data_IF_707067433855
#
_entry.id   IF_707067433855
#
_cell.length_a   1.000
_cell.length_b   1.000
_cell.length_c   1.000
_cell.angle_alpha   90.00
_cell.angle_beta   90.00
_cell.angle_gamma   90.00
#
_symmetry.space_group_name_H-M   'P 1'
#
loop_
_entity.id
_entity.type
_entity.pdbx_description
1 polymer ?
#
# COMPACT_ATOMS: atom_id res chain seq x y z
N UNK A 1 11.13 4.32 -23.72
CA UNK A 1 11.33 5.44 -22.38
C UNK A 1 12.36 5.76 -22.20
N UNK A 2 12.76 7.07 -21.70
CA UNK A 2 14.48 7.12 -20.92
C UNK A 2 13.62 7.34 -18.92
N UNK A 3 14.82 6.58 -18.29
CA UNK A 3 14.58 6.26 -16.79
C UNK A 3 14.15 7.46 -16.45
N UNK A 4 14.78 8.74 -16.93
CA UNK A 4 13.88 10.67 -16.16
C UNK A 4 12.75 10.57 -16.88
N UNK A 5 12.02 10.14 -17.41
CA UNK A 5 10.42 10.14 -18.40
C UNK A 5 9.86 9.39 -17.32
N UNK A 6 10.40 7.85 -16.70
CA UNK A 6 9.31 7.25 -16.02
C UNK A 6 9.67 7.77 -14.74
N UNK A 7 10.60 8.23 -14.21
CA UNK A 7 10.89 9.03 -12.96
C UNK A 7 9.76 10.13 -12.91
N UNK A 8 9.52 11.04 -14.00
CA UNK A 8 8.83 12.16 -13.87
C UNK A 8 7.32 11.53 -14.08
N UNK A 9 6.86 10.31 -14.46
CA UNK A 9 5.52 10.36 -14.64
C UNK A 9 5.17 9.24 -13.23
N UNK A 10 6.48 9.18 -12.38
CA UNK A 10 6.12 8.29 -11.11
C UNK A 10 5.00 9.27 -9.95
N UNK A 11 4.81 10.22 -10.25
CA UNK A 11 3.80 11.67 -9.46
C UNK A 11 2.88 12.14 -10.25
N UNK A 12 1.65 12.18 -9.30
CA UNK A 12 0.39 12.98 -10.08
C UNK A 12 0.78 14.63 -9.83
N UNK A 13 1.57 14.71 -8.78
CA UNK A 13 2.04 16.49 -8.36
C UNK A 13 2.76 17.13 -9.46
N UNK A 14 3.02 18.34 -8.74
CA UNK A 14 3.73 19.51 -10.03
C UNK A 14 4.87 20.24 -9.25
N UNK A 15 5.82 20.53 -9.07
CA UNK A 15 6.62 21.59 -8.61
C UNK A 15 6.15 22.75 -8.83
N UNK A 16 6.11 23.70 -7.84
CA UNK A 16 5.23 25.14 -7.74
C UNK A 16 3.97 25.10 -7.85
N UNK A 17 3.43 23.82 -7.68
CA UNK A 17 1.93 24.01 -6.76
C UNK A 17 1.97 24.24 -5.51
N UNK A 18 0.76 25.43 -5.34
CA UNK A 18 0.14 25.98 -4.05
C UNK A 18 -1.01 25.16 -3.22
N UNK A 19 -0.59 24.97 -2.33
CA UNK A 19 -1.72 24.78 -1.24
C UNK A 19 -1.57 25.14 0.02
N UNK A 20 -2.52 24.71 0.84
CA UNK A 20 -2.74 25.35 2.68
C UNK A 20 -2.93 24.25 3.28
N UNK A 21 -2.52 24.17 4.48
CA UNK A 21 -2.62 23.38 5.60
C UNK A 21 -2.76 23.87 6.88
N UNK A 22 -4.22 23.56 7.47
CA UNK A 22 -4.66 24.81 8.74
C UNK A 22 -4.79 25.78 8.61
N UNK A 23 -4.72 25.90 7.13
CA UNK A 23 -4.85 27.77 7.01
C UNK A 23 -3.66 28.32 6.24
N UNK A 24 -2.74 27.61 6.87
CA UNK A 24 -1.16 28.19 6.45
C UNK A 24 -1.23 27.77 5.13
N UNK A 25 -0.28 28.76 4.24
CA UNK A 25 -0.15 28.48 2.94
C UNK A 25 1.26 27.91 2.76
N UNK A 26 1.14 27.28 1.69
CA UNK A 26 2.92 26.74 0.91
C UNK A 26 2.75 26.40 -0.50
N UNK A 27 4.15 26.35 -0.57
CA UNK A 27 4.61 25.84 -2.29
C UNK A 27 5.13 24.13 -1.97
N UNK A 28 5.14 23.32 -2.74
CA UNK A 28 5.60 22.31 -3.58
C UNK A 28 7.02 22.71 -4.30
N UNK A 29 8.11 23.14 -3.41
CA UNK A 29 9.29 23.98 -3.82
C UNK A 29 10.10 22.40 -4.37
N UNK A 30 10.02 21.39 -3.73
CA UNK A 30 10.86 20.40 -4.62
C UNK A 30 10.66 18.96 -4.32
N UNK A 31 11.42 18.13 -4.86
CA UNK A 31 10.62 16.99 -4.75
C UNK A 31 12.26 15.62 -4.79
N UNK A 32 11.97 14.61 -4.26
CA UNK A 32 13.00 13.66 -4.18
C UNK A 32 12.33 12.59 -4.50
N UNK A 33 12.70 11.92 -5.71
CA UNK A 33 12.05 10.31 -5.74
C UNK A 33 13.61 9.43 -4.87
N UNK A 34 12.48 8.71 -4.36
CA UNK A 34 13.31 7.03 -3.63
C UNK A 34 12.83 6.38 -3.77
N UNK A 35 13.75 4.86 -3.82
CA UNK A 35 13.52 3.65 -3.36
C UNK A 35 14.39 3.09 -2.34
N UNK A 36 13.73 1.98 -1.91
CA UNK A 36 14.19 1.15 -0.91
C UNK A 36 15.19 0.26 -1.51
N UNK A 37 15.75 -0.70 -1.02
CA UNK A 37 16.45 -2.00 -1.02
C UNK A 37 15.50 -3.08 -1.48
N UNK A 38 14.07 -2.96 -0.56
CA UNK A 38 13.28 -3.98 -0.84
C UNK A 38 12.63 -3.81 -2.57
N UNK A 39 12.40 -2.20 -3.20
CA UNK A 39 12.52 -2.36 -4.68
C UNK A 39 10.97 -0.91 -4.32
N UNK A 40 10.70 -0.64 -3.49
CA UNK A 40 9.33 0.10 -3.18
C UNK A 40 10.06 1.58 -3.84
N UNK A 41 8.88 2.25 -4.48
CA UNK A 41 9.51 3.77 -4.82
C UNK A 41 8.48 4.42 -4.58
N UNK A 42 9.23 5.41 -4.34
CA UNK A 42 8.05 6.79 -3.25
C UNK A 42 8.32 8.11 -3.99
N UNK A 43 7.71 9.64 -3.44
CA UNK A 43 8.08 10.59 -3.92
C UNK A 43 8.00 11.29 -2.20
N UNK A 44 9.13 12.18 -2.42
CA UNK A 44 9.01 13.08 -1.09
C UNK A 44 9.25 14.13 -1.77
N UNK A 45 8.07 14.75 -0.92
CA UNK A 45 7.98 16.69 -1.36
C UNK A 45 8.12 17.66 -0.29
N UNK A 46 8.82 18.31 -0.75
CA UNK A 46 9.49 19.09 0.32
C UNK A 46 8.34 20.66 0.00
N UNK A 47 7.50 20.71 1.51
CA UNK A 47 6.63 21.77 1.80
C UNK A 47 7.53 23.23 2.32
N UNK A 48 7.53 24.59 1.26
CA UNK A 48 7.68 25.34 2.10
C UNK A 48 6.41 26.38 2.26
N UNK A 49 6.55 26.41 3.50
CA UNK A 49 5.20 27.33 4.52
C UNK A 49 5.74 29.09 3.69
N UNK A 50 4.66 29.86 3.69
CA UNK A 50 4.57 31.04 3.74
C UNK A 50 5.40 31.98 5.22
N UNK A 51 5.07 31.00 6.05
CA UNK A 51 5.69 31.60 7.45
C UNK A 51 6.95 30.68 7.92
N UNK A 52 8.08 30.09 6.96
CA UNK A 52 9.21 29.83 7.22
C UNK A 52 9.63 28.45 7.80
N UNK A 53 8.08 27.78 8.25
CA UNK A 53 7.88 26.35 8.16
C UNK A 53 8.58 25.49 7.30
N UNK A 54 8.87 24.31 7.72
CA UNK A 54 9.38 23.13 6.69
C UNK A 54 8.42 21.69 7.19
N UNK A 55 7.74 21.06 6.13
CA UNK A 55 7.46 20.00 6.38
C UNK A 55 7.51 18.73 4.66
N UNK A 56 7.19 17.73 4.32
CA UNK A 56 7.07 16.93 3.29
C UNK A 56 6.35 16.12 3.39
N UNK A 57 5.19 15.92 2.25
CA UNK A 57 4.72 15.12 1.88
C UNK A 57 4.94 13.99 0.98
N UNK A 58 4.91 12.65 1.69
CA UNK A 58 5.12 11.20 0.92
C UNK A 58 4.22 11.33 -0.01
N UNK A 59 4.35 10.69 -0.86
CA UNK A 59 3.50 10.38 -2.26
C UNK A 59 3.80 8.60 -2.41
N UNK A 60 3.04 7.62 -1.62
CA UNK A 60 3.48 6.50 -1.93
C UNK A 60 2.16 5.32 -2.47
N UNK A 61 2.51 4.60 -2.72
CA UNK A 61 1.31 3.50 -2.64
C UNK A 61 0.07 3.99 -2.50
N UNK A 62 0.00 3.67 -0.87
CA UNK A 62 -1.52 3.87 0.22
C UNK A 62 -1.63 5.38 -0.02
N UNK A 63 -1.33 6.51 -1.18
CA UNK A 63 -1.55 7.65 -0.87
C UNK A 63 -0.44 8.67 -0.46
N UNK A 64 -1.64 9.80 0.37
CA UNK A 64 -0.18 10.65 0.83
C UNK A 64 -0.36 10.93 1.73
N UNK A 65 1.03 11.14 2.53
CA UNK A 65 1.13 11.25 4.31
C UNK A 65 1.69 12.89 4.13
N UNK A 66 1.53 13.94 5.35
CA UNK A 66 1.52 14.96 5.52
C UNK A 66 2.67 14.77 6.51
N UNK A 67 4.30 14.85 6.59
CA UNK A 67 5.31 14.92 7.74
C UNK A 67 5.66 16.36 8.18
N UNK A 68 5.54 16.17 9.45
CA UNK A 68 6.68 17.37 10.37
C UNK A 68 7.48 16.94 10.92
N UNK A 69 9.00 17.12 11.40
CA UNK A 69 10.02 16.99 12.16
C UNK A 69 9.17 16.87 13.59
N UNK A 70 10.29 15.83 14.23
CA UNK A 70 10.10 15.80 15.59
C UNK A 70 11.26 15.05 16.28
N UNK A 71 11.75 15.74 17.51
CA UNK A 71 13.20 15.50 17.90
C UNK A 71 13.48 14.41 18.99
N UNK A 72 13.06 13.16 18.25
CA UNK A 72 13.47 11.81 19.28
C UNK A 72 13.16 10.71 18.58
N UNK A 73 14.20 9.82 17.99
CA UNK A 73 14.40 8.34 17.70
C UNK A 73 14.67 7.69 18.64
N UNK A 74 14.77 6.06 18.57
CA UNK A 74 15.14 4.82 19.17
C UNK A 74 16.55 5.05 17.76
N UNK A 75 17.43 3.93 18.90
CA UNK A 75 18.84 3.49 18.04
C UNK A 75 17.76 2.51 16.67
N UNK A 76 18.25 2.53 16.01
CA UNK A 76 17.88 1.46 14.70
C UNK A 76 18.15 -0.04 14.92
N UNK A 77 19.14 -0.32 15.70
CA UNK A 77 19.79 -1.53 15.90
C UNK A 77 18.77 -2.33 16.92
N UNK A 78 17.95 -1.30 17.82
CA UNK A 78 17.00 -1.96 18.84
C UNK A 78 15.57 -1.60 18.35
N UNK A 79 15.35 -1.82 16.94
CA UNK A 79 14.03 -2.12 16.21
C UNK A 79 13.83 -3.23 15.69
N UNK A 80 12.51 -3.65 15.56
CA UNK A 80 12.46 -4.67 14.99
C UNK A 80 11.02 -5.06 14.59
N UNK A 81 10.88 -5.36 13.33
CA UNK A 81 9.20 -4.97 12.63
C UNK A 81 8.44 -5.90 13.59
N UNK A 82 7.19 -5.45 13.62
CA UNK A 82 6.22 -5.58 14.32
C UNK A 82 6.57 -5.69 16.29
N UNK A 83 7.94 -4.97 16.44
CA UNK A 83 7.70 -4.56 17.80
C UNK A 83 6.64 -3.59 18.21
N UNK A 84 5.86 -3.43 18.94
CA UNK A 84 5.54 -2.04 19.85
C UNK A 84 6.51 -1.60 20.60
N UNK A 85 6.65 -0.10 20.60
CA UNK A 85 7.47 0.65 21.54
C UNK A 85 6.85 1.81 22.36
N UNK A 86 6.90 1.80 23.56
CA UNK A 86 6.53 2.40 24.60
C UNK A 86 5.91 4.39 24.20
N UNK A 87 6.37 4.53 22.60
CA UNK A 87 5.35 5.42 22.60
C UNK A 87 4.01 5.27 21.42
N UNK A 88 3.35 3.83 21.71
CA UNK A 88 2.95 3.20 20.89
C UNK A 88 2.85 3.32 19.54
N UNK A 89 3.56 3.44 18.77
CA UNK A 89 4.13 2.82 17.75
C UNK A 89 4.56 1.42 17.87
N UNK A 90 4.19 0.88 16.31
CA UNK A 90 4.53 -0.12 16.33
C UNK A 90 5.55 -0.39 14.39
N UNK A 91 6.77 -1.06 14.74
CA UNK A 91 7.45 -1.04 13.48
C UNK A 91 6.80 -1.59 12.35
N UNK A 92 7.06 -0.57 11.40
CA UNK A 92 6.39 -1.53 10.46
C UNK A 92 7.29 -1.84 8.90
N UNK A 93 8.26 -1.39 9.04
CA UNK A 93 8.91 -1.22 7.86
C UNK A 93 11.04 -1.19 8.17
N UNK A 94 11.75 -1.28 7.93
CA UNK A 94 13.00 -1.17 7.81
C UNK A 94 14.27 -1.40 7.46
N UNK A 95 14.97 -0.53 7.10
CA UNK A 95 16.12 -1.21 5.07
C UNK A 95 16.63 0.01 5.05
N UNK A 96 16.94 -0.13 3.79
CA UNK A 96 18.22 1.17 3.38
C UNK A 96 16.95 1.31 1.77
N UNK A 97 17.45 2.82 1.91
CA UNK A 97 16.35 3.37 0.55
C UNK A 97 17.72 4.41 0.20
N UNK A 98 17.86 4.95 -1.10
CA UNK A 98 18.19 5.95 -1.95
C UNK A 98 17.54 6.82 -2.55
N UNK A 99 17.72 8.12 -2.54
CA UNK A 99 17.52 9.03 -3.85
C UNK A 99 17.74 9.11 -4.79
N UNK A 100 17.25 8.59 -5.68
CA UNK A 100 17.60 8.22 -6.81
C UNK A 100 17.69 9.61 -7.90
N UNK A 101 16.80 10.93 -7.57
CA UNK A 101 16.56 11.64 -8.53
C UNK A 101 15.76 12.42 -7.44
N UNK A 102 16.10 14.21 -7.85
CA UNK A 102 16.22 15.66 -7.04
C UNK A 102 15.49 16.34 -8.00
N UNK A 103 14.54 17.52 -7.87
CA UNK A 103 14.01 18.52 -8.85
C UNK A 103 13.76 19.57 -7.55
N UNK A 104 13.78 20.47 -8.19
CA UNK A 104 13.33 22.31 -7.10
C UNK A 104 14.15 22.01 -5.91
N UNK A 105 13.83 22.95 -5.31
CA UNK A 105 14.68 23.47 -3.80
C UNK A 105 14.21 21.74 -2.91
N UNK A 106 15.18 21.73 -2.37
CA UNK A 106 15.43 19.98 -1.57
C UNK A 106 16.42 20.35 -0.27
N UNK A 107 16.11 20.16 0.53
CA UNK A 107 17.12 19.86 1.60
C UNK A 107 18.44 18.95 1.21
N UNK A 108 19.66 19.12 1.36
CA UNK A 108 20.45 18.74 1.04
C UNK A 108 20.94 17.83 2.46
N UNK A 109 20.79 16.10 1.87
CA UNK A 109 20.73 14.40 2.33
C UNK A 109 21.97 13.87 1.68
N UNK A 110 22.11 13.25 2.64
CA UNK A 110 22.37 11.67 2.14
C UNK A 110 22.40 11.30 0.71
N UNK A 111 22.43 10.48 -0.10
CA UNK A 111 22.09 9.92 -1.45
C UNK A 111 21.45 8.56 -0.75
N UNK A 112 22.04 7.82 -0.06
CA UNK A 112 21.35 6.68 0.83
C UNK A 112 21.45 6.75 2.79
N UNK A 113 20.57 6.27 2.70
CA UNK A 113 20.37 6.27 4.28
C UNK A 113 19.67 5.06 4.55
N UNK A 114 19.87 4.48 5.60
CA UNK A 114 18.85 3.80 6.56
C UNK A 114 17.68 4.20 7.10
N UNK A 115 16.59 3.71 7.23
CA UNK A 115 14.98 3.89 7.95
C UNK A 115 14.34 3.32 8.36
N UNK A 116 12.99 3.38 8.82
CA UNK A 116 12.29 2.84 9.38
C UNK A 116 11.12 3.59 9.11
N UNK A 117 10.24 2.50 8.97
CA UNK A 117 8.95 3.70 9.19
C UNK A 117 8.07 2.84 10.35
N UNK A 118 6.75 3.61 11.19
CA UNK A 118 6.51 3.29 12.07
C UNK A 118 4.52 3.75 11.92
N UNK A 119 4.34 2.68 12.44
CA UNK A 119 2.44 2.93 12.75
C UNK A 119 2.10 3.04 13.95
N UNK A 120 0.96 3.87 14.24
CA UNK A 120 0.09 3.94 15.32
C UNK A 120 -1.10 3.54 15.58
N UNK A 121 -2.25 3.20 16.49
CA UNK A 121 -3.35 3.08 16.15
C UNK A 121 -4.05 4.19 15.81
N UNK A 122 -3.33 5.41 16.29
CA UNK A 122 -4.12 6.54 16.02
C UNK A 122 -4.38 7.11 15.01
N UNK A 123 -3.49 6.75 13.79
CA UNK A 123 -3.65 6.53 12.38
C UNK A 123 -2.66 7.35 11.91
N UNK A 124 -1.39 7.74 12.92
CA UNK A 124 0.03 8.75 12.59
C UNK A 124 0.83 7.29 12.18
N UNK A 125 1.61 8.65 11.42
CA UNK A 125 2.68 7.52 10.94
C UNK A 125 3.93 8.34 11.25
N UNK A 126 4.72 7.25 11.60
CA UNK A 126 6.56 8.30 11.55
C UNK A 126 7.44 7.68 10.98
N UNK A 127 8.22 8.35 10.56
CA UNK A 127 9.60 7.63 9.38
C UNK A 127 10.62 8.09 10.15
N UNK A 128 12.23 7.82 10.13
CA UNK A 128 13.15 7.70 10.73
C UNK A 128 13.76 7.72 9.68
N UNK A 129 14.97 8.49 9.56
CA UNK A 129 16.23 8.64 9.04
C UNK A 129 17.03 8.67 9.30
N UNK A 130 17.70 7.43 9.80
CA UNK A 130 19.24 6.96 10.00
C UNK A 130 20.61 7.60 9.50
N UNK A 131 20.46 8.84 8.42
CA UNK A 131 21.12 8.80 7.45
C UNK A 131 22.47 7.57 7.07
N UNK A 132 23.53 7.98 6.75
CA UNK A 132 24.25 7.14 6.32
C UNK A 132 25.38 6.15 6.67
N UNK A 133 25.32 6.76 8.17
CA UNK A 133 26.25 6.17 9.06
C UNK A 133 26.27 6.06 10.48
N UNK A 134 26.84 5.43 11.27
CA UNK A 134 26.46 5.62 12.92
C UNK A 134 26.68 7.08 13.40
N UNK A 135 27.18 8.31 12.76
CA UNK A 135 27.46 9.02 13.50
C UNK A 135 26.80 10.63 12.71
N UNK A 136 26.03 9.48 11.55
CA UNK A 136 24.84 10.74 11.12
C UNK A 136 24.06 11.25 12.20
N UNK A 137 23.49 12.16 11.73
CA UNK A 137 22.35 12.77 12.03
C UNK A 137 21.11 12.34 12.13
N UNK A 138 20.09 12.54 12.75
CA UNK A 138 18.80 11.03 12.42
C UNK A 138 17.80 12.33 12.74
N UNK A 139 16.72 12.31 11.51
CA UNK A 139 15.58 12.85 11.66
C UNK A 139 14.36 12.14 11.87
N UNK A 140 13.58 12.50 12.22
CA UNK A 140 12.27 11.94 12.42
C UNK A 140 11.19 12.65 12.02
N UNK A 141 10.15 12.06 11.72
CA UNK A 141 9.20 12.81 10.85
C UNK A 141 8.01 11.83 11.41
N UNK A 142 6.95 12.71 11.78
CA UNK A 142 5.78 12.35 12.55
C UNK A 142 4.38 13.05 10.98
N UNK A 143 3.84 12.09 10.84
CA UNK A 143 2.26 12.58 10.02
C UNK A 143 1.22 11.59 10.24
N UNK A 144 0.78 11.86 9.20
CA UNK A 144 -0.91 11.55 9.09
C UNK A 144 -1.11 11.80 7.47
N UNK A 145 -1.78 10.79 7.04
CA UNK A 145 -2.94 10.52 5.58
C UNK A 145 -3.48 11.67 5.97
N UNK A 146 -3.32 12.02 4.43
CA UNK A 146 -4.14 13.37 3.91
C UNK A 146 -4.87 13.21 2.80
N UNK A 147 -5.84 14.13 2.34
CA UNK A 147 -6.12 14.12 1.07
C UNK A 147 -5.58 15.00 0.56
N UNK A 148 -5.52 14.80 -1.06
CA UNK A 148 -5.31 16.25 -1.61
C UNK A 148 -6.08 17.57 -1.84
N UNK A 149 -7.13 17.34 -2.11
CA UNK A 149 -7.79 18.20 -1.42
C UNK A 149 -8.20 18.77 -0.49
N UNK A 150 -8.12 17.94 0.73
CA UNK A 150 -7.87 18.78 1.81
C UNK A 150 -6.80 19.91 1.86
N UNK A 151 -5.64 19.46 1.43
CA UNK A 151 -4.48 20.53 0.98
C UNK A 151 -4.77 21.69 0.06
N UNK A 152 -6.00 21.67 -0.77
CA UNK A 152 -6.06 22.44 -1.69
C UNK A 152 -5.49 22.18 -3.11
N UNK A 153 -4.67 21.01 -2.98
CA UNK A 153 -3.89 20.55 -4.04
C UNK A 153 -4.76 19.57 -5.12
N UNK A 154 -4.27 19.61 -6.79
CA UNK A 154 -5.04 18.76 -7.65
C UNK A 154 -3.76 17.94 -8.47
N UNK A 155 -4.28 17.10 -8.71
CA UNK A 155 -3.63 15.94 -9.50
C UNK A 155 -3.28 16.28 -10.53
N UNK A 156 -2.36 16.90 -11.17
CA UNK A 156 -1.82 16.96 -12.88
C UNK A 156 -2.06 16.14 -13.40
N UNK A 157 -1.95 14.76 -13.39
CA UNK A 157 -2.21 13.65 -14.01
C UNK A 157 -3.38 12.94 -13.55
N UNK A 158 -4.10 11.73 -14.41
CA UNK A 158 -5.30 10.89 -13.89
C UNK A 158 -4.77 10.19 -13.21
N UNK A 159 -2.86 9.06 -13.44
CA UNK A 159 -2.62 8.40 -12.86
C UNK A 159 -1.02 8.50 -12.63
N UNK A 160 -0.59 8.01 -11.93
CA UNK A 160 1.19 8.16 -11.87
C UNK A 160 1.36 6.95 -12.21
N UNK A 161 3.09 6.43 -13.05
CA UNK A 161 3.34 5.47 -13.30
C UNK A 161 3.88 4.71 -11.86
N UNK A 162 3.50 2.91 -11.95
CA UNK A 162 4.54 2.05 -10.61
C UNK A 162 5.50 1.35 -11.67
N UNK A 163 6.35 0.16 -10.93
CA UNK A 163 7.10 -0.82 -11.15
C UNK A 163 6.81 -1.25 -11.99
N UNK A 164 7.30 -1.61 -13.36
CA UNK A 164 6.78 -2.47 -14.40
C UNK A 164 7.05 -4.29 -13.47
N UNK A 165 5.42 -5.31 -14.08
CA UNK A 165 5.63 -5.87 -13.53
C UNK A 165 6.24 -6.63 -14.48
N UNK A 166 7.09 -7.78 -14.02
CA UNK A 166 8.30 -9.09 -14.66
C UNK A 166 7.13 -9.83 -15.54
N UNK A 167 8.00 -9.27 -17.06
CA UNK A 167 7.24 -10.00 -17.80
C UNK A 167 7.18 -11.46 -18.16
N UNK A 168 6.38 -12.04 -18.86
CA UNK A 168 6.26 -13.50 -19.26
C UNK A 168 4.94 -13.29 -20.27
N UNK A 169 4.81 -14.40 -20.49
CA UNK A 169 3.61 -15.21 -21.16
C UNK A 169 3.08 -15.77 -20.22
N UNK A 170 1.84 -15.07 -20.16
CA UNK A 170 0.62 -15.54 -19.57
C UNK A 170 0.30 -17.41 -19.84
N UNK A 171 0.17 -17.71 -18.28
CA UNK A 171 0.06 -19.04 -18.51
C UNK A 171 -0.96 -19.68 -18.58
N UNK A 172 -0.79 -20.87 -19.84
CA UNK A 172 -2.23 -21.05 -20.61
C UNK A 172 -3.52 -21.31 -19.88
N UNK A 173 -3.32 -21.69 -18.80
CA UNK A 173 -4.10 -22.50 -17.45
C UNK A 173 -4.67 -21.01 -16.79
N UNK A 174 -4.25 -19.74 -17.28
CA UNK A 174 -4.43 -18.69 -16.42
C UNK A 174 -5.54 -18.40 -16.98
N UNK A 175 -6.93 -17.76 -16.08
CA UNK A 175 -8.34 -17.57 -17.05
C UNK A 175 -8.02 -15.84 -16.51
N UNK A 176 -7.81 -15.23 -17.03
CA UNK A 176 -8.04 -13.72 -16.15
C UNK A 176 -9.55 -12.85 -17.36
N UNK A 177 -10.10 -12.41 -15.61
CA UNK A 177 -11.56 -12.20 -15.65
C UNK A 177 -11.37 -10.55 -16.06
N UNK A 178 -10.11 -9.63 -15.39
CA UNK A 178 -9.98 -8.14 -15.94
C UNK A 178 -8.45 -8.03 -16.69
N UNK A 179 -8.82 -6.84 -17.22
CA UNK A 179 -7.83 -6.91 -18.10
C UNK A 179 -6.67 -5.78 -17.76
N UNK A 180 -5.74 -5.49 -17.59
CA UNK A 180 -4.72 -4.20 -17.33
C UNK A 180 -5.23 -2.90 -17.98
N UNK A 181 -6.09 -1.92 -17.66
CA UNK A 181 -6.33 -0.99 -18.27
C UNK A 181 -7.66 -0.74 -17.90
N UNK A 182 -8.71 -1.82 -17.54
CA UNK A 182 -10.04 -1.99 -17.50
C UNK A 182 -10.04 -0.94 -16.13
N UNK A 183 -11.38 -0.41 -16.24
CA UNK A 183 -11.82 1.12 -15.03
C UNK A 183 -13.16 0.29 -14.48
N UNK A 184 -13.24 0.99 -13.41
CA UNK A 184 -14.59 0.46 -12.61
C UNK A 184 -14.93 1.40 -11.32
N UNK A 185 -16.31 1.23 -11.29
CA UNK A 185 -16.25 2.08 -9.65
C UNK A 185 -16.79 1.03 -8.44
N UNK A 186 -15.96 1.45 -7.89
CA UNK A 186 -16.52 0.48 -6.11
C UNK A 186 -16.79 1.50 -5.17
N UNK A 187 -17.25 0.84 -4.53
CA UNK A 187 -17.99 1.84 -3.06
C UNK A 187 -16.44 1.46 -2.51
N UNK A 188 -15.69 2.97 -1.59
CA UNK A 188 -14.86 2.98 -0.89
C UNK A 188 -15.45 3.78 0.59
N UNK A 189 -15.03 3.44 1.65
CA UNK A 189 -15.20 4.58 2.46
C UNK A 189 -16.26 5.09 2.77
N UNK A 190 -17.52 4.67 2.18
CA UNK A 190 -18.73 5.18 2.21
C UNK A 190 -18.69 6.20 0.69
N UNK A 191 -17.81 6.65 -0.29
CA UNK A 191 -18.09 7.10 -1.32
C UNK A 191 -18.04 5.83 -2.71
N UNK A 192 -17.81 6.49 -3.91
CA UNK A 192 -17.63 5.10 -4.64
C UNK A 192 -16.47 6.02 -5.46
N UNK A 193 -15.50 5.65 -5.95
CA UNK A 193 -14.33 5.84 -6.52
C UNK A 193 -14.50 5.06 -7.84
N UNK A 194 -13.58 5.95 -8.43
CA UNK A 194 -12.88 4.75 -10.17
C UNK A 194 -11.83 4.78 -9.63
N UNK A 195 -11.53 2.93 -10.07
CA UNK A 195 -10.15 3.04 -10.62
C UNK A 195 -10.28 2.18 -11.62
N UNK A 196 -8.67 2.20 -11.85
CA UNK A 196 -8.34 1.51 -12.70
C UNK A 196 -7.51 0.40 -12.43
N UNK A 197 -7.20 -1.00 -12.99
CA UNK A 197 -6.78 -2.17 -13.13
C UNK A 197 -5.37 -1.84 -13.63
N UNK A 198 -3.93 -1.52 -12.99
CA UNK A 198 -2.84 -1.14 -13.17
C UNK A 198 -2.00 -2.55 -13.49
N UNK A 199 -2.34 -3.17 -12.35
CA UNK A 199 -1.40 -4.77 -12.74
C UNK A 199 -2.14 -5.87 -11.66
N UNK A 200 -1.51 -7.09 -12.65
CA UNK A 200 -2.27 -8.36 -11.86
C UNK A 200 -1.23 -9.49 -11.74
N UNK A 201 -1.78 -9.90 -10.54
CA UNK A 201 -0.42 -11.00 -10.08
C UNK A 201 -1.50 -12.56 -10.24
N UNK A 202 -1.17 -13.86 -10.15
CA UNK A 202 -1.60 -14.91 -9.63
C UNK A 202 -0.08 -15.64 -8.92
N UNK A 203 -0.99 -15.70 -7.45
CA UNK A 203 0.27 -16.68 -6.64
C UNK A 203 -0.50 -17.68 -6.28
N UNK A 204 -0.23 -18.10 -5.44
CA UNK A 204 -0.43 -19.73 -4.94
C UNK A 204 0.59 -20.25 -3.46
N UNK A 205 -0.39 -20.78 -2.68
CA UNK A 205 0.10 -21.27 -1.08
C UNK A 205 -0.23 -22.81 -1.67
N UNK A 206 0.61 -23.54 -0.46
CA UNK A 206 0.34 -25.31 -0.06
C UNK A 206 -0.08 -25.15 1.20
N UNK A 207 -1.34 -25.79 1.74
CA UNK A 207 -1.72 -25.95 2.94
C UNK A 207 -1.71 -27.87 3.24
N UNK A 208 -1.67 -28.13 3.80
CA UNK A 208 -1.30 -29.62 4.26
C UNK A 208 -1.56 -30.51 2.59
N UNK A 209 -0.22 -30.43 1.73
CA UNK A 209 0.28 -30.72 0.87
C UNK A 209 -0.63 -29.97 -0.39
N UNK A 210 -2.09 -29.68 -0.41
CA UNK A 210 -3.03 -28.86 -1.24
C UNK A 210 -2.61 -27.70 -1.93
N UNK A 211 -2.55 -27.37 -3.25
CA UNK A 211 -2.75 -26.08 -4.00
C UNK A 211 -3.56 -25.50 -4.17
N UNK A 212 -3.39 -24.16 -3.62
CA UNK A 212 -4.39 -22.84 -4.00
C UNK A 212 -3.70 -21.80 -4.42
N UNK A 213 -4.48 -21.48 -5.56
CA UNK A 213 -4.31 -19.90 -6.39
C UNK A 213 -5.13 -19.35 -6.13
N UNK A 214 -5.00 -17.90 -6.52
CA UNK A 214 -5.55 -16.62 -6.39
C UNK A 214 -5.52 -15.36 -7.21
N UNK A 215 -5.61 -14.51 -8.02
CA UNK A 215 -5.32 -13.05 -8.71
C UNK A 215 -5.73 -12.76 -7.58
N UNK A 216 -4.84 -11.44 -7.85
CA UNK A 216 -4.41 -10.15 -7.02
C UNK A 216 -4.76 -8.85 -8.25
N UNK A 217 -5.87 -7.98 -8.24
CA UNK A 217 -6.14 -7.06 -9.62
C UNK A 217 -5.41 -5.74 -8.74
N UNK A 218 -4.73 -5.31 -9.45
CA UNK A 218 -3.80 -4.27 -8.61
C UNK A 218 -4.72 -3.18 -8.88
N UNK A 219 -5.46 -2.63 -8.02
CA UNK A 219 -6.43 -1.18 -8.69
C UNK A 219 -5.36 0.31 -7.68
N UNK A 220 -5.57 1.26 -9.19
CA UNK A 220 -5.14 2.31 -8.34
C UNK A 220 -6.14 3.72 -9.34
N UNK A 221 -6.41 4.38 -8.02
CA UNK A 221 -6.98 5.82 -8.23
C UNK A 221 -6.25 6.81 -7.51
N UNK A 222 -6.19 7.98 -8.03
CA UNK A 222 -4.90 8.70 -7.98
C UNK A 222 -5.33 9.73 -6.40
N UNK A 223 -6.44 9.67 -5.48
CA UNK A 223 -6.76 10.45 -4.32
C UNK A 223 -6.88 8.77 -3.34
N UNK A 224 -7.44 7.93 -3.77
CA UNK A 224 -8.12 6.44 -2.99
C UNK A 224 -6.53 5.75 -2.81
N UNK A 225 -5.49 5.85 -4.06
CA UNK A 225 -4.01 4.96 -3.86
C UNK A 225 -4.57 3.82 -4.41
N UNK A 226 -3.76 2.63 -4.12
CA UNK A 226 -3.95 1.04 -3.99
C UNK A 226 -4.95 0.19 -3.61
N UNK A 227 -5.51 -0.35 -4.33
CA UNK A 227 -6.29 -1.26 -3.78
C UNK A 227 -6.33 -2.42 -4.45
N UNK A 228 -6.90 -3.59 -4.15
CA UNK A 228 -7.25 -5.13 -4.58
C UNK A 228 -7.99 -5.40 -4.92
N UNK A 229 -8.67 -6.23 -5.99
CA UNK A 229 -9.63 -6.77 -6.15
C UNK A 229 -8.76 -8.00 -6.19
N UNK A 230 -9.11 -9.32 -4.89
CA UNK A 230 -8.62 -10.18 -4.93
C UNK A 230 -9.76 -11.42 -5.09
N UNK A 231 -9.43 -12.39 -5.75
CA UNK A 231 -10.67 -13.29 -6.41
C UNK A 231 -9.44 -15.06 -5.84
N UNK A 232 -10.73 -15.91 -5.59
CA UNK A 232 -9.94 -17.54 -5.81
C UNK A 232 -11.66 -18.11 -5.79
N UNK A 233 -11.46 -19.49 -6.23
CA UNK A 233 -12.64 -20.09 -6.56
C UNK A 233 -13.96 -19.09 -6.74
N UNK A 234 -14.06 -18.06 -7.57
CA UNK A 234 -15.10 -17.00 -8.19
C UNK A 234 -15.49 -16.17 -7.31
N UNK A 235 -14.72 -15.83 -5.75
CA UNK A 235 -15.41 -15.71 -4.76
C UNK A 235 -14.22 -14.07 -4.68
N UNK A 236 -14.68 -13.10 -4.53
CA UNK A 236 -14.55 -11.76 -4.24
C UNK A 236 -14.12 -11.02 -3.61
N UNK A 237 -12.93 -10.02 -2.98
CA UNK A 237 -12.93 -9.73 -1.90
C UNK A 237 -12.34 -7.81 -2.60
N UNK A 238 -12.53 -7.04 -1.75
CA UNK A 238 -11.76 -5.50 -2.11
C UNK A 238 -11.45 -5.90 -0.93
N UNK A 239 -9.52 -5.40 -1.23
CA UNK A 239 -8.62 -5.67 -0.10
C UNK A 239 -8.15 -3.79 -0.06
N UNK A 240 -7.92 -3.61 1.15
CA UNK A 240 -7.27 -2.05 1.45
C UNK A 240 -6.14 -2.64 2.26
N UNK A 241 -5.27 -1.71 2.41
CA UNK A 241 -4.23 -1.82 3.41
C UNK A 241 -4.76 -0.84 4.35
N UNK A 242 -4.35 -1.67 5.86
CA UNK A 242 -4.54 -1.15 7.27
C UNK A 242 -3.53 -0.88 7.72
N UNK A 243 -3.34 0.18 8.80
CA UNK A 243 -2.46 0.46 9.28
C UNK A 243 -2.00 -1.17 10.70
N UNK A 244 -0.49 -1.23 10.46
CA UNK A 244 -0.28 -2.51 11.32
C UNK A 244 -0.96 -2.17 13.03
N UNK A 245 -0.39 -1.22 13.53
CA UNK A 245 -0.79 -1.03 15.03
C UNK A 245 -2.72 -1.14 15.12
N UNK A 246 -3.34 -0.96 13.80
CA UNK A 246 -4.89 -1.01 14.73
C UNK A 246 -5.39 -2.61 15.18
N UNK A 247 -3.78 -3.55 14.53
CA UNK A 247 -4.35 -4.94 14.68
C UNK A 247 -3.35 -5.59 16.01
N UNK A 248 -4.29 -6.37 16.59
CA UNK A 248 -3.82 -7.07 17.78
C UNK A 248 -3.71 -9.08 17.50
N UNK A 249 -2.65 -8.97 17.21
CA UNK A 249 -2.68 -10.69 17.17
C UNK A 249 -2.10 -11.64 18.69
N UNK A 250 -2.90 -12.35 18.23
CA UNK A 250 -3.21 -13.39 19.39
C UNK A 250 -3.32 -14.79 19.07
N UNK A 251 -3.24 -15.99 19.76
CA UNK A 251 -3.63 -17.46 19.66
C UNK A 251 -4.75 -17.46 19.07
N UNK A 252 -5.56 -16.68 20.17
CA UNK A 252 -7.41 -16.75 19.49
C UNK A 252 -8.07 -16.11 18.37
N UNK A 253 -6.80 -15.31 17.90
CA UNK A 253 -6.92 -14.39 16.51
C UNK A 253 -6.57 -13.37 16.54
N UNK A 254 -6.74 -12.80 15.05
CA UNK A 254 -6.54 -11.06 15.24
C UNK A 254 -7.63 -10.20 15.95
N UNK A 255 -7.68 -8.86 16.33
CA UNK A 255 -8.53 -8.14 16.87
C UNK A 255 -8.20 -7.00 15.92
N UNK A 256 -9.00 -6.22 15.23
CA UNK A 256 -9.14 -4.62 14.55
C UNK A 256 -10.52 -4.56 14.70
N UNK A 257 -10.47 -2.96 14.93
CA UNK A 257 -11.61 -2.24 14.53
C UNK A 257 -12.55 -2.81 15.72
N UNK A 258 -12.19 -3.14 16.85
CA UNK A 258 -13.55 -3.53 17.99
C UNK A 258 -13.71 -5.61 17.81
N UNK A 259 -13.29 -5.58 16.54
CA UNK A 259 -13.85 -7.31 16.53
C UNK A 259 -12.41 -8.18 16.38
N UNK A 260 -13.18 -9.35 16.81
CA UNK A 260 -12.09 -10.33 16.61
C UNK A 260 -12.66 -11.52 15.41
N UNK A 261 -11.39 -11.60 14.61
CA UNK A 261 -11.13 -12.23 13.23
C UNK A 261 -10.46 -13.40 14.03
N UNK A 262 -11.01 -14.71 13.34
CA UNK A 262 -10.64 -15.94 13.56
C UNK A 262 -9.50 -16.61 12.89
N UNK A 263 -8.50 -17.12 12.94
CA UNK A 263 -7.70 -17.49 12.51
C UNK A 263 -8.27 -18.43 11.00
N UNK A 264 -7.77 -18.39 10.04
CA UNK A 264 -8.10 -19.03 8.92
C UNK A 264 -7.49 -19.88 7.86
N UNK A 265 -6.31 -19.20 7.63
CA UNK A 265 -5.31 -19.93 7.10
C UNK A 265 -3.98 -19.22 7.44
N UNK A 266 -2.76 -20.16 7.32
CA UNK A 266 -0.99 -19.77 7.16
C UNK A 266 -0.62 -20.11 6.59
N UNK A 267 0.87 -19.65 6.11
CA UNK A 267 1.46 -20.15 5.04
C UNK A 267 2.54 -19.47 4.18
N UNK A 268 3.01 -19.53 3.08
CA UNK A 268 4.14 -18.87 2.42
C UNK A 268 3.24 -19.08 1.27
N UNK A 269 3.10 -17.73 0.62
CA UNK A 269 2.66 -17.73 -0.90
C UNK A 269 3.26 -17.28 -1.68
N UNK A 270 3.64 -17.37 -3.16
CA UNK A 270 4.41 -17.04 -4.09
C UNK A 270 3.90 -16.84 -5.06
N UNK A 271 5.00 -15.85 -5.87
CA UNK A 271 4.55 -15.28 -7.09
C UNK A 271 4.54 -16.11 -8.36
N UNK A 272 3.68 -16.57 -8.63
CA UNK A 272 3.43 -17.11 -9.72
C UNK A 272 4.05 -16.55 -11.17
N UNK A 273 3.24 -15.42 -11.41
CA UNK A 273 2.94 -14.43 -12.60
C UNK A 273 2.76 -13.48 -12.36
N UNK A 274 2.86 -12.18 -12.90
CA UNK A 274 2.56 -10.81 -12.75
C UNK A 274 2.81 -10.19 -14.27
N UNK A 275 1.73 -9.13 -14.42
CA UNK A 275 2.02 -8.54 -15.77
C UNK A 275 1.37 -7.26 -15.42
N UNK A 276 1.60 -5.90 -15.86
CA UNK A 276 0.86 -4.44 -16.10
C UNK A 276 2.58 -3.71 -15.18
N UNK A 277 2.12 -2.99 -14.24
CA UNK A 277 2.68 -2.10 -12.94
C UNK A 277 2.05 -2.58 -11.62
N UNK A 278 3.19 -2.98 -11.01
CA UNK A 278 2.90 -2.86 -9.44
C UNK A 278 3.62 -1.82 -8.69
N UNK A 279 3.25 -1.41 -7.05
CA UNK A 279 3.54 -0.71 -6.38
C UNK A 279 5.17 -0.79 -5.49
N UNK A 280 5.35 -2.21 -5.95
CA UNK A 280 6.71 -2.78 -5.49
C UNK A 280 7.28 -3.23 -6.42
N UNK A 281 8.84 -3.88 -6.56
CA UNK A 281 9.75 -5.17 -7.37
C UNK A 281 9.44 -6.05 -6.67
N UNK A 282 8.93 -6.77 -7.92
CA UNK A 282 8.32 -7.65 -7.53
C UNK A 282 9.30 -8.92 -8.72
N UNK A 283 9.20 -9.88 -8.52
CA UNK A 283 10.29 -11.39 -9.06
C UNK A 283 9.25 -12.72 -9.19
N UNK A 284 9.33 -13.08 -10.06
CA UNK A 284 8.17 -14.58 -9.97
C UNK A 284 9.28 -15.56 -9.09
N UNK A 285 8.61 -15.81 -8.13
CA UNK A 285 9.28 -17.13 -7.41
C UNK A 285 9.29 -16.21 -6.11
N UNK A 286 9.18 -14.88 -6.16
CA UNK A 286 8.70 -14.27 -4.61
C UNK A 286 8.09 -14.97 -3.61
N UNK A 287 8.40 -15.09 -1.87
CA UNK A 287 7.65 -15.82 -0.92
C UNK A 287 7.29 -15.04 -0.12
N UNK A 288 6.06 -14.37 0.41
CA UNK A 288 5.52 -14.09 1.69
C UNK A 288 5.28 -15.15 2.16
N UNK A 289 5.47 -14.68 3.76
CA UNK A 289 4.55 -15.33 4.84
C UNK A 289 3.27 -14.77 4.91
N UNK A 290 2.38 -15.50 5.14
CA UNK A 290 0.81 -15.04 4.98
C UNK A 290 -0.11 -15.29 6.54
N UNK A 291 -1.26 -14.79 6.74
CA UNK A 291 -1.84 -15.08 7.95
C UNK A 291 -3.05 -14.56 7.91
N UNK A 292 -3.88 -15.56 7.31
CA UNK A 292 -5.21 -15.12 7.54
C UNK A 292 -6.31 -15.10 8.64
N UNK A 293 -7.14 -14.17 8.99
CA UNK A 293 -8.62 -14.27 9.86
C UNK A 293 -9.39 -13.54 9.24
N UNK A 294 -10.46 -14.76 9.51
CA UNK A 294 -11.78 -14.51 9.29
C UNK A 294 -12.81 -13.81 10.07
N UNK A 295 -13.75 -12.80 9.99
CA UNK A 295 -15.50 -12.61 10.44
C UNK A 295 -15.98 -11.55 9.31
N UNK A 296 -16.75 -12.43 8.71
CA UNK A 296 -18.13 -12.21 7.56
C UNK A 296 -18.74 -10.97 7.90
N UNK A 297 -18.80 -9.91 7.10
CA UNK A 297 -18.14 -10.08 5.81
C UNK A 297 -16.81 -9.88 5.28
N UNK A 298 -15.98 -9.50 6.67
CA UNK A 298 -14.23 -8.95 6.36
C UNK A 298 -13.22 -10.39 6.64
N UNK A 299 -12.02 -10.19 6.28
CA UNK A 299 -11.24 -10.70 6.38
C UNK A 299 -9.91 -9.89 6.30
N UNK A 300 -9.03 -10.36 7.79
CA UNK A 300 -7.95 -9.79 7.97
C UNK A 300 -6.46 -10.45 7.06
N UNK A 301 -5.73 -10.25 6.52
CA UNK A 301 -4.28 -10.45 5.99
C UNK A 301 -3.45 -9.53 6.25
N UNK A 302 -2.48 -10.93 7.08
CA UNK A 302 -1.19 -9.89 6.92
C UNK A 302 -0.17 -10.86 6.73
N UNK A 303 0.82 -10.20 5.78
CA UNK A 303 2.06 -10.59 4.94
C UNK A 303 3.08 -9.43 5.36
N UNK A 304 4.34 -10.60 5.78
CA UNK A 304 5.26 -10.29 6.41
C UNK A 304 6.55 -11.12 5.91
N UNK A 305 7.68 -10.22 6.09
CA UNK A 305 8.83 -10.73 5.64
C UNK A 305 10.11 -10.26 7.10
N UNK A 306 11.18 -10.57 6.68
CA UNK A 306 12.17 -9.99 7.69
C UNK A 306 12.21 -8.42 7.98
N UNK A 307 12.08 -7.69 7.26
CA UNK A 307 11.93 -6.30 7.27
C UNK A 307 10.89 -5.92 6.66
N UNK A 308 9.59 -6.12 6.65
CA UNK A 308 8.40 -5.68 6.12
C UNK A 308 7.54 -6.45 7.29
N UNK A 309 6.38 -5.39 7.69
CA UNK A 309 4.90 -6.34 7.86
C UNK A 309 3.96 -5.15 7.24
N UNK A 310 2.87 -6.33 6.80
CA UNK A 310 1.63 -5.21 6.18
C UNK A 310 0.75 -5.85 6.46
N UNK A 311 -0.34 -5.41 6.78
CA UNK A 311 -1.79 -5.76 7.31
C UNK A 311 -2.59 -5.07 5.93
N UNK A 312 -3.52 -6.00 5.44
CA UNK A 312 -4.97 -5.62 5.11
C UNK A 312 -5.70 -5.88 5.48
N UNK A 313 -6.61 -5.48 5.14
CA UNK A 313 -8.41 -5.68 5.31
C UNK A 313 -9.59 -6.32 3.78
N UNK A 314 -9.63 -7.64 3.70
CA UNK A 314 -10.61 -7.76 2.38
C UNK A 314 -12.06 -7.97 2.85
N UNK A 315 -12.74 -7.41 1.98
CA UNK A 315 -14.45 -7.00 2.17
C UNK A 315 -15.07 -7.65 0.96
N UNK A 316 -15.69 -8.80 1.58
CA UNK A 316 -16.47 -9.90 0.33
C UNK A 316 -17.35 -9.23 -0.52
N UNK A 317 -17.18 -9.02 -1.70
CA UNK A 317 -17.94 -8.43 -2.60
C UNK A 317 -17.99 -9.26 -4.09
N UNK A 318 -19.50 -9.37 -3.98
CA UNK A 318 -20.45 -10.41 -4.88
C UNK A 318 -19.96 -9.91 -6.28
N UNK A 319 -19.65 -11.00 -6.97
CA UNK A 319 -18.94 -10.96 -8.20
C UNK A 319 -20.05 -10.44 -9.63
N UNK A 320 -21.49 -10.18 -9.25
CA UNK A 320 -22.00 -9.31 -10.27
C UNK A 320 -22.01 -7.51 -9.61
N UNK A 321 -21.78 -7.11 -7.91
CA UNK A 321 -20.71 -6.21 -8.34
C UNK A 321 -19.98 -5.74 -9.02
N UNK A 322 -18.81 -6.33 -9.10
CA UNK A 322 -17.53 -6.32 -9.54
C UNK A 322 -17.91 -6.04 -11.16
N UNK A 323 -18.79 -6.99 -11.30
CA UNK A 323 -19.17 -7.21 -12.99
C UNK A 323 -20.04 -5.83 -13.31
N UNK A 324 -20.68 -5.39 -12.70
CA UNK A 324 -21.69 -3.68 -12.79
C UNK A 324 -20.73 -2.93 -12.91
N UNK A 325 -19.31 -2.84 -12.00
CA UNK A 325 -18.32 -1.94 -11.76
C UNK A 325 -17.56 -2.17 -12.90
N UNK A 326 -16.72 -2.92 -13.58
CA UNK A 326 -16.26 -2.88 -14.00
C UNK A 326 -16.87 -3.43 -15.93
N UNK A 327 -17.96 -3.34 -15.98
CA UNK A 327 -18.64 -3.71 -17.29
C UNK A 327 -18.58 -5.00 -17.92
N UNK A 328 -18.59 -6.15 -17.09
CA UNK A 328 -18.47 -7.12 -17.91
C UNK A 328 -19.74 -8.16 -17.32
N UNK A 329 -20.08 -8.92 -18.53
CA UNK A 329 -20.99 -9.72 -18.72
C UNK A 329 -20.81 -10.55 -17.79
N UNK A 330 -19.89 -11.27 -17.94
CA UNK A 330 -19.53 -12.79 -16.93
C UNK A 330 -18.14 -12.80 -16.25
N UNK A 331 -18.46 -13.27 -14.79
CA UNK A 331 -17.49 -13.07 -14.02
C UNK A 331 -17.60 -14.98 -13.58
N UNK A 332 -16.72 -15.67 -13.28
CA UNK A 332 -16.24 -16.64 -12.11
C UNK A 332 -17.65 -17.14 -11.81
N UNK A 333 -18.13 -18.25 -11.82
CA UNK A 333 -19.21 -18.66 -10.84
C UNK A 333 -18.50 -18.82 -9.84
N UNK A 334 -19.16 -18.48 -8.16
CA UNK A 334 -18.35 -19.01 -6.88
C UNK A 334 -18.38 -20.24 -6.98
N UNK A 335 -17.39 -20.88 -6.55
CA UNK A 335 -17.41 -22.31 -6.53
C UNK A 335 -17.32 -22.48 -4.94
N UNK A 336 -18.40 -23.57 -3.78
CA UNK A 336 -18.16 -23.43 -2.62
C UNK A 336 -18.99 -22.23 -2.09
N UNK A 337 -17.83 -22.10 -0.76
CA UNK A 337 -18.74 -20.69 -0.05
C UNK A 337 -17.11 -20.32 0.58
N UNK A 338 -17.16 -18.96 0.14
CA UNK A 338 -16.14 -18.81 0.55
C UNK A 338 -15.80 -18.10 2.41
N UNK A 339 -14.73 -18.27 3.35
CA UNK A 339 -14.64 -18.05 4.61
C UNK A 339 -15.01 -16.79 4.85
N UNK A 340 -15.51 -15.69 4.34
CA UNK A 340 -15.88 -14.29 4.52
C UNK A 340 -17.63 -13.97 4.02
N UNK A 341 -17.74 -14.91 3.47
CA UNK A 341 -19.26 -14.94 2.63
C UNK A 341 -20.20 -14.43 3.70
N UNK A 342 -21.17 -13.22 3.22
CA UNK A 342 -22.31 -13.35 4.49
C UNK A 342 -23.11 -14.48 4.02
N UNK A 343 -23.87 -14.45 5.45
CA UNK A 343 -24.87 -15.53 5.07
C UNK A 343 -26.33 -14.60 4.84
N UNK A 344 -26.68 -15.64 3.72
CA UNK A 344 -28.12 -14.58 3.36
C UNK A 344 -28.86 -14.80 4.38
N UNK A 345 -29.78 -13.82 4.44
CA UNK A 345 -30.90 -14.25 5.70
C UNK A 345 -31.81 -15.10 4.93
N UNK A 346 -32.31 -16.23 5.83
CA UNK A 346 -33.54 -17.23 5.22
C UNK A 346 -34.45 -15.93 5.18
N UNK A 347 -35.48 -15.63 3.97
CA UNK A 347 -36.47 -15.62 3.80
C UNK A 347 -37.22 -15.97 4.43
N UNK A 348 -37.89 -15.31 5.67
CA UNK A 348 -38.74 -15.82 6.44
C UNK A 348 -40.31 -15.61 5.92
#
# INVERSE_FOLDING_TARGET
MSAAADLEASTVLALGARGKHRGAPFTLAGRTCVQSDTGGLWNEWTLAFDDGRQAFLAETAAGFTLFFERPIAPAFEALTVGQPLASGFVVVERGQARRIARWGDVPESPRAYRYADLSSASGETATIDYGAGERSEVDVFVGRKVRLADLGLRPRAERRRFIAAPSGPTPKALELWLAVGDEGELATDGSRTRFRVIGITHRSIRIEGERYTWEEYVLHAPEAGVRWLVVSDGHWNLVESIEPALVEESERGARAFGELYKPWSSGRARLEWASGELPWTAAIGDVTETRDYVRAPWMLSCESTADELTWSRGTYTPPDVVARAFGKRLLPKPSGRAPNQPKIPKQR
#
